data_IF_090228318696
#
_entry.id   IF_090228318696
#
_cell.length_a   1.000
_cell.length_b   1.000
_cell.length_c   1.000
_cell.angle_alpha   90.00
_cell.angle_beta   90.00
_cell.angle_gamma   90.00
#
_symmetry.space_group_name_H-M   'P 1'
#
loop_
_entity.id
_entity.type
_entity.pdbx_description
1 polymer ?
#
# COMPACT_ATOMS: atom_id res chain seq x y z
N UNK A 1 -13.44 19.22 -8.68
CA UNK A 1 -13.89 20.18 -9.45
C UNK A 1 -12.75 21.07 -9.48
N UNK A 2 -12.63 22.05 -10.58
CA UNK A 2 -11.61 22.65 -11.04
C UNK A 2 -11.25 23.63 -9.77
N UNK A 3 -12.14 24.40 -9.06
CA UNK A 3 -12.07 25.07 -7.93
C UNK A 3 -11.48 24.78 -7.01
N UNK A 4 -10.92 23.03 -6.75
CA UNK A 4 -11.04 22.06 -5.49
C UNK A 4 -9.62 22.03 -6.14
N UNK A 5 -9.11 21.98 -7.10
CA UNK A 5 -7.58 21.84 -7.38
C UNK A 5 -6.80 22.93 -7.11
N UNK A 6 -7.48 24.04 -7.45
CA UNK A 6 -6.70 25.79 -7.58
C UNK A 6 -6.40 25.80 -6.36
N UNK A 7 -7.79 25.55 -5.02
CA UNK A 7 -7.30 26.13 -3.87
C UNK A 7 -6.21 24.55 -3.36
N UNK A 8 -6.22 23.58 -3.81
CA UNK A 8 -5.29 22.80 -3.13
C UNK A 8 -3.75 23.22 -3.53
N UNK A 9 -3.80 23.49 -4.90
CA UNK A 9 -2.66 24.39 -5.16
C UNK A 9 -2.06 25.40 -5.01
N UNK A 10 -2.94 26.57 -4.43
CA UNK A 10 -2.46 27.20 -3.71
C UNK A 10 -2.26 27.11 -2.27
N UNK A 11 -2.69 26.17 -1.58
CA UNK A 11 -2.29 25.62 -0.06
C UNK A 11 -1.08 25.02 0.01
N UNK A 12 -0.74 24.30 -0.95
CA UNK A 12 0.37 23.55 -1.17
C UNK A 12 1.21 24.27 -1.53
N UNK A 13 1.53 25.06 -2.42
CA UNK A 13 2.34 26.54 -2.69
C UNK A 13 2.66 27.39 -1.41
N UNK A 14 1.55 27.75 -0.52
CA UNK A 14 2.37 27.96 0.62
C UNK A 14 3.05 27.43 1.63
N UNK A 15 2.28 25.87 1.72
CA UNK A 15 2.81 25.11 2.10
C UNK A 15 4.87 24.83 2.08
N UNK A 16 4.35 24.60 0.80
CA UNK A 16 6.31 24.58 0.37
C UNK A 16 7.12 25.60 0.50
N UNK A 17 6.38 26.72 0.38
CA UNK A 17 7.17 28.22 0.57
C UNK A 17 6.89 28.85 1.90
N UNK A 18 6.27 28.32 2.89
CA UNK A 18 6.30 28.85 4.39
C UNK A 18 6.40 28.04 5.40
N UNK A 19 7.66 27.35 5.67
CA UNK A 19 7.95 27.06 6.44
C UNK A 19 7.75 26.67 8.58
N UNK A 20 7.32 27.82 8.60
CA UNK A 20 6.48 28.09 9.84
C UNK A 20 5.39 26.92 9.58
N UNK A 21 4.43 27.64 9.08
CA UNK A 21 3.33 27.09 8.42
C UNK A 21 3.40 25.46 8.15
N UNK A 22 4.71 24.96 7.89
CA UNK A 22 5.26 23.55 7.79
C UNK A 22 5.09 22.80 9.01
N UNK A 23 5.92 23.83 10.25
CA UNK A 23 6.38 22.93 11.27
C UNK A 23 5.35 22.85 12.31
N UNK A 24 4.41 24.28 11.80
CA UNK A 24 3.36 24.22 12.93
C UNK A 24 2.46 23.11 12.58
N UNK A 25 2.35 22.17 11.67
CA UNK A 25 1.34 20.92 11.68
C UNK A 25 1.36 19.85 12.94
N UNK A 26 0.59 19.18 13.26
CA UNK A 26 1.18 18.51 14.12
C UNK A 26 1.11 17.31 13.59
N UNK A 27 1.11 15.86 13.98
CA UNK A 27 1.23 14.64 13.31
C UNK A 27 0.32 14.32 12.60
N UNK A 28 -1.27 14.47 13.33
CA UNK A 28 -2.45 14.36 12.28
C UNK A 28 -2.51 15.21 11.31
N UNK A 29 -2.18 16.08 11.04
CA UNK A 29 -2.16 17.76 10.55
C UNK A 29 -0.87 16.89 9.49
N UNK A 30 0.37 16.69 9.19
CA UNK A 30 1.12 16.17 8.52
C UNK A 30 0.81 14.97 7.84
N UNK A 31 0.13 14.27 8.00
CA UNK A 31 -0.85 12.55 7.50
C UNK A 31 -1.90 13.03 7.17
N UNK A 32 -2.31 14.08 7.08
CA UNK A 32 -3.85 14.28 6.17
C UNK A 32 -3.31 15.66 5.46
N UNK A 33 -2.22 15.94 5.71
CA UNK A 33 -2.14 16.83 4.27
C UNK A 33 -1.07 16.01 3.42
N UNK A 34 -0.51 15.25 3.69
CA UNK A 34 0.01 14.33 2.89
C UNK A 34 -1.00 13.45 1.78
N UNK A 35 -1.79 12.76 2.91
CA UNK A 35 -3.10 12.60 2.09
C UNK A 35 -3.76 13.14 1.40
N UNK A 36 -3.87 14.61 1.48
CA UNK A 36 -4.52 15.54 0.67
C UNK A 36 -3.96 15.85 -0.79
N UNK A 37 -2.66 16.30 -0.69
CA UNK A 37 -1.58 16.45 -1.33
C UNK A 37 -1.66 15.08 -2.59
N UNK A 38 -1.57 13.94 -2.27
CA UNK A 38 -2.15 13.06 -2.80
C UNK A 38 -2.48 12.35 -3.62
N UNK A 39 -3.62 13.70 -4.10
CA UNK A 39 -5.10 13.78 -4.47
C UNK A 39 -4.39 14.27 -6.22
N UNK A 40 -3.72 14.72 -6.13
CA UNK A 40 -2.81 15.82 -7.36
C UNK A 40 -1.46 15.55 -7.48
N UNK A 41 -0.49 14.01 -7.41
CA UNK A 41 0.62 13.85 -7.37
C UNK A 41 1.38 14.65 -8.66
N UNK A 42 1.15 14.78 -9.92
CA UNK A 42 1.36 15.46 -10.97
C UNK A 42 1.72 16.87 -11.16
N UNK A 43 1.25 17.61 -9.77
CA UNK A 43 0.75 19.03 -9.33
C UNK A 43 2.11 19.43 -9.02
N UNK A 44 2.99 20.42 -9.15
CA UNK A 44 4.43 20.47 -9.02
C UNK A 44 4.31 21.18 -7.35
N UNK A 45 3.19 21.96 -7.18
CA UNK A 45 3.44 22.66 -5.30
C UNK A 45 2.68 21.22 -4.99
N UNK A 46 2.31 20.42 -5.11
CA UNK A 46 2.05 19.38 -4.79
C UNK A 46 3.07 18.43 -4.08
N UNK A 47 3.88 18.50 -5.16
CA UNK A 47 5.10 17.45 -5.41
C UNK A 47 6.02 18.19 -4.00
N UNK A 48 6.30 19.51 -4.51
CA UNK A 48 7.29 20.19 -3.57
C UNK A 48 6.78 20.33 -1.93
N UNK A 49 5.38 20.56 -1.89
CA UNK A 49 4.58 20.23 -0.40
C UNK A 49 5.49 19.29 0.41
N UNK A 50 5.07 17.92 -0.19
CA UNK A 50 4.83 16.84 0.07
C UNK A 50 6.61 16.26 0.25
N UNK A 51 7.26 16.88 -0.85
CA UNK A 51 8.65 16.50 -0.52
C UNK A 51 9.34 17.55 1.05
N UNK A 52 8.63 18.45 1.14
CA UNK A 52 9.37 19.09 2.29
C UNK A 52 8.79 18.69 3.40
N UNK A 53 6.99 18.03 3.36
CA UNK A 53 6.67 17.26 4.81
C UNK A 53 7.31 15.90 5.11
N UNK A 54 7.67 15.10 3.99
CA UNK A 54 8.73 14.07 3.85
C UNK A 54 9.81 14.19 4.17
N UNK A 55 10.86 15.08 3.87
CA UNK A 55 12.17 16.26 4.89
C UNK A 55 11.99 16.39 6.55
N UNK A 56 10.72 16.39 6.61
CA UNK A 56 10.72 16.74 8.03
C UNK A 56 10.04 15.60 8.89
N UNK A 57 9.23 14.76 7.83
CA UNK A 57 9.00 13.75 8.54
C UNK A 57 10.41 12.67 8.81
N UNK A 58 11.09 12.50 8.12
CA UNK A 58 12.50 12.01 7.39
C UNK A 58 13.67 12.31 8.81
N UNK A 59 13.58 13.63 9.02
CA UNK A 59 14.07 14.13 9.70
C UNK A 59 13.82 14.32 11.91
N UNK A 60 12.47 14.56 11.88
CA UNK A 60 11.93 14.29 12.88
C UNK A 60 11.50 13.07 13.51
N UNK A 61 12.16 12.63 14.85
CA UNK A 61 11.95 11.42 15.19
C UNK A 61 10.75 11.58 16.10
N UNK A 62 9.99 12.99 16.94
CA UNK A 62 9.44 12.72 17.68
C UNK A 62 7.67 12.68 16.93
N UNK A 63 7.89 13.40 16.03
CA UNK A 63 6.62 13.63 14.85
C UNK A 63 6.17 12.40 14.05
N UNK A 64 7.35 11.43 13.87
CA UNK A 64 6.82 9.69 13.22
C UNK A 64 6.37 9.06 14.54
N UNK A 65 7.42 8.95 15.64
CA UNK A 65 6.71 8.67 16.78
C UNK A 65 5.22 8.73 17.18
N UNK A 66 4.55 10.21 17.40
CA UNK A 66 3.53 10.61 17.73
C UNK A 66 2.46 10.28 16.33
N UNK A 67 2.93 9.47 15.66
CA UNK A 67 1.42 8.96 14.36
C UNK A 67 0.99 8.07 15.25
N UNK A 68 -0.39 7.74 15.17
CA UNK A 68 -1.22 6.62 15.37
C UNK A 68 -0.93 5.63 14.28
N UNK A 69 -1.28 4.62 14.55
CA UNK A 69 -1.31 3.74 13.10
C UNK A 69 -2.19 4.03 11.83
N UNK A 70 -3.34 4.55 11.97
CA UNK A 70 -3.95 5.16 10.94
C UNK A 70 -3.11 6.06 10.05
N UNK A 71 -2.90 6.86 10.71
CA UNK A 71 -1.91 8.29 10.08
C UNK A 71 -0.35 7.72 9.81
N UNK A 72 -0.25 7.12 10.37
CA UNK A 72 0.81 6.48 9.60
C UNK A 72 0.58 5.51 8.44
N UNK A 73 -0.44 4.34 8.45
CA UNK A 73 -0.46 4.19 7.13
C UNK A 73 -0.93 5.58 6.20
N UNK A 74 -1.79 6.00 6.33
CA UNK A 74 -2.11 7.18 5.23
C UNK A 74 -0.80 8.26 4.77
N UNK A 75 0.22 8.04 5.90
CA UNK A 75 1.54 8.61 5.27
C UNK A 75 2.29 7.87 4.31
N UNK A 76 1.98 6.61 4.40
CA UNK A 76 3.08 5.74 3.81
C UNK A 76 2.04 5.85 2.54
N UNK A 77 0.64 5.45 2.52
CA UNK A 77 -0.18 5.71 1.21
C UNK A 77 0.22 6.36 0.44
N UNK A 78 0.35 8.11 0.46
CA UNK A 78 0.69 9.77 0.19
C UNK A 78 2.26 9.22 -0.47
N UNK A 79 3.18 9.02 0.48
CA UNK A 79 4.37 9.05 -0.21
C UNK A 79 4.81 8.49 -1.21
N UNK A 80 3.85 6.97 -1.43
CA UNK A 80 4.17 6.16 -2.43
C UNK A 80 3.21 7.01 -3.75
N UNK A 81 2.68 8.12 -3.87
CA UNK A 81 2.50 8.67 -5.12
C UNK A 81 3.54 9.06 -5.29
N UNK A 82 4.60 9.53 -4.63
CA UNK A 82 5.73 10.19 -5.30
C UNK A 82 7.23 9.12 -4.92
N UNK A 83 7.34 7.63 -5.68
CA UNK A 83 8.35 6.76 -5.26
C UNK A 83 9.47 7.30 -5.64
N UNK A 84 9.81 8.29 -6.70
CA UNK A 84 11.40 8.57 -7.05
C UNK A 84 12.12 9.53 -6.01
N UNK A 85 11.03 9.88 -5.24
CA UNK A 85 11.45 11.86 -4.53
C UNK A 85 12.22 11.07 -3.25
N UNK A 86 13.69 11.38 -3.27
CA UNK A 86 14.56 10.90 -2.66
C UNK A 86 13.99 10.92 -0.61
N UNK A 87 13.44 12.12 -0.31
CA UNK A 87 12.78 12.52 0.74
C UNK A 87 11.75 11.26 1.20
N UNK A 88 10.87 11.41 0.08
CA UNK A 88 9.29 10.53 0.20
C UNK A 88 10.07 8.91 0.54
N UNK A 89 10.68 8.23 -0.13
CA UNK A 89 11.53 7.15 0.56
C UNK A 89 12.08 6.82 1.49
N UNK A 90 13.18 8.16 1.78
CA UNK A 90 13.53 8.29 3.20
C UNK A 90 12.20 8.20 4.14
N UNK A 91 11.08 8.90 4.22
CA UNK A 91 10.58 8.98 4.89
C UNK A 91 9.80 7.70 5.38
N UNK A 92 9.47 7.08 3.96
CA UNK A 92 8.57 6.13 4.16
C UNK A 92 9.64 4.94 4.48
N UNK A 93 11.39 4.69 4.52
CA UNK A 93 12.09 4.19 5.68
C UNK A 93 12.09 3.67 6.84
N UNK A 94 11.63 5.43 7.20
CA UNK A 94 11.81 5.80 8.24
C UNK A 94 10.38 5.56 9.22
N UNK A 95 9.63 5.43 8.84
CA UNK A 95 8.42 4.96 9.13
C UNK A 95 7.90 3.64 8.97
N UNK A 96 8.37 2.84 8.09
CA UNK A 96 8.36 1.58 8.00
C UNK A 96 9.45 0.70 9.21
N UNK A 97 10.80 1.57 9.60
CA UNK A 97 10.99 0.74 10.66
C UNK A 97 10.20 0.80 11.95
N UNK A 98 9.47 2.09 12.44
CA UNK A 98 8.49 1.52 13.67
C UNK A 98 7.37 0.49 13.19
N UNK A 99 7.18 0.45 12.31
CA UNK A 99 6.42 -1.16 11.68
C UNK A 99 7.10 -2.46 11.72
N UNK A 100 8.74 -2.45 11.60
CA UNK A 100 9.18 -3.56 12.16
C UNK A 100 9.61 -3.59 13.28
N UNK A 101 9.63 -2.29 13.60
CA UNK A 101 9.98 -2.55 15.70
C UNK A 101 8.65 -2.54 16.33
N UNK A 102 7.97 -2.00 16.41
CA UNK A 102 6.46 -1.98 17.44
C UNK A 102 5.71 -2.91 16.95
N UNK A 103 5.75 -3.70 17.37
CA UNK A 103 4.46 -5.24 17.32
C UNK A 103 3.56 -4.27 17.53
N UNK A 104 3.15 -3.97 18.21
CA UNK A 104 1.60 -3.44 19.22
C UNK A 104 0.95 -2.35 18.08
N UNK A 105 1.78 -0.95 17.21
CA UNK A 105 1.38 -0.89 16.48
C UNK A 105 1.04 -1.46 14.88
N UNK A 106 1.38 -2.62 14.34
CA UNK A 106 1.05 -3.63 13.67
C UNK A 106 0.25 -4.60 13.86
N UNK A 107 -0.41 -4.61 15.17
CA UNK A 107 -1.45 -5.04 15.46
C UNK A 107 -2.48 -4.04 15.53
N UNK A 108 -2.19 -2.86 15.86
CA UNK A 108 -3.61 -1.94 15.78
C UNK A 108 -3.81 -1.35 14.15
N UNK A 109 -3.17 -1.77 13.46
CA UNK A 109 -3.45 -1.35 11.92
C UNK A 109 -5.05 -2.36 11.65
N UNK A 110 -5.57 -1.65 11.28
CA UNK A 110 -6.86 -2.12 10.27
C UNK A 110 -6.70 -2.78 8.96
N UNK A 111 -7.58 -3.69 8.45
CA UNK A 111 -7.42 -4.12 7.12
C UNK A 111 -7.03 -3.11 5.99
N UNK A 112 -7.53 -1.93 5.91
CA UNK A 112 -7.27 -0.49 5.36
C UNK A 112 -5.81 -0.37 5.15
N UNK A 113 -5.26 0.02 6.88
CA UNK A 113 -4.59 0.24 6.91
C UNK A 113 -2.83 -0.60 6.47
N UNK A 114 -3.36 -2.38 7.05
CA UNK A 114 -2.34 -3.18 6.37
C UNK A 114 -2.46 -3.16 5.05
N UNK A 115 -3.66 -3.06 4.09
CA UNK A 115 -2.88 -3.15 2.30
C UNK A 115 -2.49 -1.45 2.24
N UNK A 116 -2.78 -0.55 2.67
CA UNK A 116 -2.42 0.88 2.29
C UNK A 116 -0.42 0.93 2.74
N UNK A 117 -0.29 0.24 3.89
CA UNK A 117 0.96 0.32 4.03
C UNK A 117 2.11 -1.16 3.07
N UNK A 118 1.34 -1.79 2.97
CA UNK A 118 2.30 -2.74 1.85
C UNK A 118 2.30 -2.57 0.66
N UNK A 119 0.88 -1.90 0.41
CA UNK A 119 0.76 -1.36 -0.96
C UNK A 119 2.57 -0.46 -1.54
N UNK A 120 2.18 0.71 -0.26
CA UNK A 120 3.39 1.21 -0.24
C UNK A 120 4.67 1.09 -0.04
N UNK A 121 5.35 0.25 0.77
CA UNK A 121 5.90 -0.50 0.81
C UNK A 121 7.19 -1.08 -0.48
N UNK A 122 5.76 -1.77 -1.24
CA UNK A 122 6.23 -2.35 -2.32
C UNK A 122 6.31 -1.59 -3.23
N UNK A 123 6.55 -0.04 -3.23
CA UNK A 123 7.55 0.87 -4.03
C UNK A 123 8.64 1.00 -3.69
N UNK A 124 9.49 0.96 -3.00
CA UNK A 124 10.93 0.59 -2.32
C UNK A 124 11.50 -0.68 -1.45
N UNK A 125 11.33 -1.63 -2.55
CA UNK A 125 11.61 -3.02 -1.77
C UNK A 125 12.85 -3.28 -1.70
N UNK A 126 13.90 -2.51 -2.10
CA UNK A 126 15.23 -2.21 -1.51
C UNK A 126 15.63 -1.74 -0.65
N UNK A 127 14.82 -0.95 -0.26
CA UNK A 127 15.39 -0.66 1.26
C UNK A 127 15.23 -1.32 2.46
N UNK A 128 16.21 -0.90 3.27
CA UNK A 128 16.10 -2.30 4.35
C UNK A 128 15.11 -2.21 5.54
N UNK A 129 14.41 -0.96 5.70
CA UNK A 129 13.89 -1.08 6.80
C UNK A 129 12.54 -1.73 6.14
N UNK A 130 11.85 -0.72 4.72
CA UNK A 130 10.86 -1.29 3.97
C UNK A 130 10.80 -2.42 3.78
N UNK A 131 11.61 -3.63 3.63
CA UNK A 131 11.77 -5.12 3.58
C UNK A 131 11.74 -5.10 4.92
N UNK A 132 11.92 -4.81 6.07
CA UNK A 132 11.88 -5.73 7.51
C UNK A 132 10.17 -5.69 7.95
N UNK A 133 9.84 -4.66 7.28
CA UNK A 133 8.28 -4.20 7.23
C UNK A 133 7.16 -5.35 6.78
N UNK A 134 7.82 -5.34 5.73
CA UNK A 134 7.15 -6.29 4.35
C UNK A 134 6.96 -7.17 5.32
N UNK A 135 8.08 -7.96 5.68
CA UNK A 135 8.29 -9.02 6.15
C UNK A 135 7.02 -9.41 7.32
N UNK A 136 7.41 -8.44 8.47
CA UNK A 136 6.42 -8.78 9.59
C UNK A 136 4.89 -8.39 9.32
N UNK A 137 4.57 -7.49 8.48
CA UNK A 137 3.20 -7.85 8.11
C UNK A 137 2.90 -8.58 7.28
N UNK A 138 3.76 -9.19 6.25
CA UNK A 138 3.30 -10.21 5.94
C UNK A 138 3.32 -11.39 6.82
N UNK A 139 4.11 -11.56 7.80
CA UNK A 139 3.75 -12.48 8.42
C UNK A 139 2.84 -12.47 9.41
N UNK A 140 2.28 -11.45 10.04
CA UNK A 140 1.37 -10.76 10.32
C UNK A 140 -0.06 -11.46 9.90
N UNK A 141 -0.25 -11.15 8.82
CA UNK A 141 -1.01 -11.23 7.60
C UNK A 141 -1.39 -12.89 7.27
N UNK A 142 -0.15 -13.42 7.62
CA UNK A 142 -0.26 -15.16 7.81
C UNK A 142 -0.53 -15.94 8.68
N UNK A 143 -0.43 -14.96 10.02
CA UNK A 143 -0.48 -15.82 10.93
C UNK A 143 -1.99 -15.20 11.50
N UNK A 144 -2.98 -13.54 11.53
CA UNK A 144 -3.67 -13.52 11.51
C UNK A 144 -5.17 -13.80 10.21
N UNK A 145 -6.26 -14.77 10.93
CA UNK A 145 -7.00 -14.98 10.09
C UNK A 145 -8.26 -13.67 9.85
N UNK A 146 -8.27 -13.73 11.14
CA UNK A 146 -9.84 -12.80 11.36
C UNK A 146 -9.47 -11.48 10.82
N UNK A 147 -8.15 -10.67 10.65
CA UNK A 147 -7.35 -10.12 9.85
C UNK A 147 -8.58 -10.39 8.07
N UNK A 148 -7.23 -11.74 7.90
CA UNK A 148 -7.69 -11.97 6.04
C UNK A 148 -9.18 -12.31 5.94
N UNK A 149 -10.17 -12.54 6.99
CA UNK A 149 -11.82 -12.74 6.76
C UNK A 149 -12.18 -11.18 6.33
N UNK A 150 -11.32 -10.31 7.80
CA UNK A 150 -12.45 -8.87 7.22
C UNK A 150 -11.74 -8.36 6.00
N UNK A 151 -10.97 -8.38 5.51
CA UNK A 151 -10.51 -8.05 3.95
C UNK A 151 -11.44 -8.58 3.01
N UNK A 152 -11.61 -7.45 2.27
CA UNK A 152 -12.58 -7.98 0.76
C UNK A 152 -11.69 -7.88 -0.39
N UNK A 153 -12.13 -7.90 -1.47
CA UNK A 153 -12.06 -8.54 -2.72
C UNK A 153 -11.10 -6.86 -3.07
N UNK A 154 -11.39 -5.55 -2.76
CA UNK A 154 -9.70 -4.48 -3.32
C UNK A 154 -8.86 -4.98 -2.47
N UNK A 155 -8.68 -5.25 -0.70
CA UNK A 155 -7.99 -5.50 0.30
C UNK A 155 -7.15 -6.18 -0.74
N UNK A 156 -7.78 -7.67 -1.05
CA UNK A 156 -7.23 -8.83 -1.49
C UNK A 156 -6.41 -8.49 -2.21
N UNK A 157 -7.17 -8.03 -3.14
CA UNK A 157 -6.67 -7.62 -4.93
C UNK A 157 -5.03 -6.65 -4.49
N UNK A 158 -5.14 -5.76 -3.81
CA UNK A 158 -4.07 -4.82 -3.66
C UNK A 158 -2.94 -5.74 -3.03
N UNK A 159 -3.56 -6.53 -1.94
CA UNK A 159 -2.09 -6.99 -1.08
C UNK A 159 -1.66 -8.03 -2.02
N UNK A 160 -2.50 -8.67 -2.90
CA UNK A 160 -2.01 -10.17 -4.08
C UNK A 160 -0.61 -9.00 -4.90
N UNK A 161 -1.17 -8.05 -5.51
CA UNK A 161 -0.21 -7.15 -6.21
C UNK A 161 0.71 -6.82 -5.87
N UNK A 162 0.63 -6.13 -3.84
CA UNK A 162 2.01 -5.28 -3.40
C UNK A 162 2.95 -6.52 -3.60
N UNK A 163 2.68 -7.71 -2.44
CA UNK A 163 3.01 -8.69 -2.12
C UNK A 163 4.17 -9.55 -3.37
N UNK A 164 3.46 -9.76 -4.17
CA UNK A 164 3.82 -10.66 -5.31
C UNK A 164 4.69 -9.61 -6.30
N UNK A 165 5.20 -8.35 -5.71
CA UNK A 165 6.72 -7.88 -6.34
C UNK A 165 7.60 -7.94 -5.41
N UNK A 166 7.40 -8.73 -4.13
CA UNK A 166 8.05 -9.12 -3.13
C UNK A 166 8.81 -10.45 -2.71
N UNK A 167 8.47 -11.49 -3.77
CA UNK A 167 8.62 -12.80 -3.89
C UNK A 167 9.81 -13.35 -3.56
N UNK A 168 10.83 -12.41 -3.81
CA UNK A 168 11.98 -12.94 -3.48
C UNK A 168 12.28 -13.02 -2.23
N UNK A 169 11.36 -12.48 -1.38
CA UNK A 169 11.26 -12.84 0.06
C UNK A 169 10.25 -14.40 0.70
N UNK A 170 11.34 -15.13 1.28
CA UNK A 170 10.31 -16.44 1.52
C UNK A 170 9.12 -16.01 2.84
N UNK A 171 9.61 -14.68 3.32
CA UNK A 171 8.21 -14.65 4.29
C UNK A 171 6.82 -13.94 4.03
N UNK A 172 7.39 -13.36 2.70
CA UNK A 172 5.52 -12.98 1.84
C UNK A 172 5.08 -14.17 1.25
N UNK A 173 5.38 -15.84 1.15
CA UNK A 173 4.88 -16.41 0.27
C UNK A 173 3.61 -17.21 1.23
N UNK A 174 3.73 -17.53 2.55
CA UNK A 174 2.45 -18.06 3.40
C UNK A 174 1.02 -17.45 2.78
N UNK A 175 1.42 -15.79 3.15
CA UNK A 175 0.57 -14.70 3.10
C UNK A 175 0.13 -14.90 1.91
N UNK A 176 0.89 -15.07 0.18
CA UNK A 176 0.24 -14.62 -1.07
C UNK A 176 -0.20 -15.93 -1.13
N UNK A 177 0.17 -16.81 -0.71
CA UNK A 177 -0.75 -18.08 -0.72
C UNK A 177 -2.09 -18.72 -0.82
N UNK A 178 -2.15 -17.79 1.16
CA UNK A 178 -3.76 -17.90 1.48
C UNK A 178 -4.55 -16.81 0.61
N UNK A 179 -3.91 -15.68 0.50
CA UNK A 179 -4.31 -14.51 -0.30
C UNK A 179 -4.85 -15.10 -1.74
N UNK A 180 -4.25 -15.99 -2.67
CA UNK A 180 -4.47 -16.41 -3.65
C UNK A 180 -5.51 -17.57 -3.82
N UNK A 181 -5.00 -18.43 -2.69
CA UNK A 181 -6.47 -19.52 -2.47
C UNK A 181 -7.33 -18.71 -2.20
N UNK A 182 -7.89 -17.67 -1.39
CA UNK A 182 -9.02 -17.24 -0.92
C UNK A 182 -9.82 -16.30 -2.38
N UNK A 183 -9.15 -15.99 -3.35
CA UNK A 183 -9.39 -15.35 -3.95
C UNK A 183 -10.36 -16.10 -5.13
N UNK A 184 -10.77 -15.80 -5.88
CA UNK A 184 -12.57 -16.67 -6.38
C UNK A 184 -12.93 -18.37 -5.53
N UNK A 185 -12.60 -18.14 -3.99
CA UNK A 185 -13.30 -18.91 -3.56
C UNK A 185 -14.49 -19.14 -3.41
N UNK A 186 -15.04 -20.17 -2.62
CA UNK A 186 -16.21 -19.72 -2.43
C UNK A 186 -16.77 -18.85 -1.36
N UNK A 187 -15.64 -17.59 -0.65
CA UNK A 187 -15.86 -16.78 0.83
C UNK A 187 -15.67 -15.60 -0.17
N UNK A 188 -14.66 -16.08 -1.47
CA UNK A 188 -14.32 -14.11 -1.89
C UNK A 188 -14.41 -14.78 -3.34
N UNK A 189 -15.67 -15.35 -3.86
CA UNK A 189 -15.69 -15.01 -5.95
C UNK A 189 -15.51 -14.35 -6.23
N UNK A 190 -15.44 -14.59 -7.60
CA UNK A 190 -14.97 -13.46 -8.74
C UNK A 190 -15.51 -12.15 -8.77
N UNK A 191 -17.37 -12.59 -8.64
CA UNK A 191 -18.55 -11.55 -8.59
C UNK A 191 -17.85 -10.53 -7.47
N UNK A 192 -17.28 -9.95 -6.71
CA UNK A 192 -17.32 -9.50 -5.06
C UNK A 192 -15.68 -8.51 -6.21
N UNK A 193 -15.32 -8.67 -7.11
CA UNK A 193 -13.80 -8.12 -7.64
C UNK A 193 -14.40 -7.14 -8.87
N UNK A 194 -14.03 -6.19 -8.78
CA UNK A 194 -14.25 -5.34 -10.21
C UNK A 194 -13.28 -5.57 -11.19
N UNK A 195 -12.74 -4.79 -12.44
CA UNK A 195 -12.13 -4.99 -13.68
C UNK A 195 -10.48 -4.86 -12.97
N UNK A 196 -10.76 -3.52 -12.65
CA UNK A 196 -9.40 -3.23 -11.87
C UNK A 196 -8.65 -4.30 -10.85
N UNK A 197 -9.09 -4.72 -10.17
CA UNK A 197 -8.80 -5.55 -9.08
C UNK A 197 -8.76 -6.99 -9.51
N UNK A 198 -9.33 -7.42 -10.44
CA UNK A 198 -9.05 -8.64 -11.52
C UNK A 198 -8.19 -8.57 -12.12
N UNK A 199 -7.24 -7.62 -12.10
CA UNK A 199 -6.50 -6.51 -13.38
C UNK A 199 -5.28 -7.13 -11.87
N UNK A 200 -5.58 -6.29 -11.19
CA UNK A 200 -4.17 -6.64 -10.24
C UNK A 200 -4.45 -8.05 -9.61
N UNK A 201 -5.03 -8.89 -9.60
CA UNK A 201 -4.85 -10.60 -9.53
C UNK A 201 -4.31 -11.32 -10.51
N UNK A 202 -4.24 -11.17 -11.61
CA UNK A 202 -4.01 -11.65 -12.84
C UNK A 202 -2.23 -11.47 -12.83
N UNK A 203 -2.23 -10.17 -13.22
CA UNK A 203 -0.73 -9.28 -12.86
C UNK A 203 -0.12 -10.35 -11.52
N UNK A 204 -1.01 -10.02 -10.52
CA UNK A 204 -0.06 -11.03 -8.94
C UNK A 204 0.23 -12.58 -9.56
N UNK A 205 -1.19 -13.50 -10.32
CA UNK A 205 -0.33 -14.54 -10.67
C UNK A 205 0.58 -14.66 -11.54
N UNK A 206 0.38 -13.76 -12.45
CA UNK A 206 1.47 -13.96 -13.59
C UNK A 206 3.10 -14.26 -12.93
N UNK A 207 3.12 -13.52 -11.47
CA UNK A 207 4.42 -13.08 -10.98
C UNK A 207 4.87 -14.94 -10.61
N UNK A 208 3.77 -15.36 -9.95
CA UNK A 208 4.10 -16.94 -9.31
C UNK A 208 4.57 -17.96 -10.14
N UNK A 209 4.18 -17.97 -11.67
CA UNK A 209 4.36 -18.26 -12.32
C UNK A 209 5.75 -18.57 -12.64
N UNK A 210 6.62 -17.46 -12.40
CA UNK A 210 7.94 -17.32 -12.64
C UNK A 210 8.56 -17.96 -11.22
N UNK A 211 8.27 -18.32 -10.57
CA UNK A 211 8.95 -18.63 -8.66
C UNK A 211 8.88 -20.19 -9.85
N UNK A 212 10.41 -20.80 -9.25
CA UNK A 212 11.00 -22.04 -9.28
C UNK A 212 10.25 -22.99 -8.09
N UNK A 213 9.02 -22.79 -7.64
CA UNK A 213 8.15 -23.62 -6.57
C UNK A 213 6.59 -24.49 -7.85
N UNK A 214 6.73 -25.42 -7.66
CA UNK A 214 5.15 -26.09 -7.97
C UNK A 214 4.22 -25.84 -8.41
N UNK A 215 4.07 -25.32 -6.68
CA UNK A 215 2.96 -24.81 -5.62
C UNK A 215 2.31 -24.03 -6.37
N UNK A 216 3.48 -22.70 -6.68
CA UNK A 216 3.04 -21.13 -7.13
C UNK A 216 2.66 -21.15 -8.54
N UNK A 217 3.21 -22.09 -9.18
CA UNK A 217 2.72 -21.88 -10.77
C UNK A 217 1.76 -22.82 -11.00
N UNK A 218 1.23 -24.02 -10.44
CA UNK A 218 -0.19 -24.70 -10.42
C UNK A 218 -1.36 -23.67 -10.09
N UNK A 219 -0.87 -22.85 -8.92
CA UNK A 219 -1.97 -22.35 -8.19
C UNK A 219 -2.62 -21.02 -9.50
N UNK A 220 -1.22 -20.31 -9.63
CA UNK A 220 -1.16 -19.23 -10.39
C UNK A 220 -1.68 -19.57 -11.32
N UNK A 221 -1.10 -20.76 -12.23
CA UNK A 221 -2.07 -21.13 -13.90
C UNK A 221 -3.95 -21.34 -13.47
N UNK A 222 -3.96 -22.48 -12.06
CA UNK A 222 -5.20 -22.67 -12.27
C UNK A 222 -5.97 -21.13 -11.77
N UNK A 223 -5.74 -20.04 -10.84
CA UNK A 223 -6.52 -18.68 -10.66
C UNK A 223 -6.93 -18.16 -12.07
N UNK A 224 -5.81 -18.22 -13.06
CA UNK A 224 -5.33 -17.40 -14.48
C UNK A 224 -6.57 -18.40 -15.36
N UNK A 225 -6.47 -19.43 -14.93
CA UNK A 225 -8.04 -19.91 -15.52
C UNK A 225 -9.26 -20.01 -15.30
N UNK A 226 -9.36 -19.95 -14.05
CA UNK A 226 -10.73 -19.88 -13.77
C UNK A 226 -10.90 -18.15 -13.74
N UNK A 227 -10.38 -17.11 -13.67
CA UNK A 227 -10.67 -15.80 -14.42
C UNK A 227 -10.96 -15.90 -15.57
N UNK A 228 -10.43 -16.49 -16.33
CA UNK A 228 -10.64 -16.01 -17.70
C UNK A 228 -12.43 -16.82 -17.68
N UNK A 229 -12.39 -17.70 -17.56
CA UNK A 229 -13.50 -18.64 -17.76
C UNK A 229 -14.85 -17.54 -16.78
N UNK A 230 -14.63 -16.69 -15.64
CA UNK A 230 -15.54 -15.57 -15.27
C UNK A 230 -15.60 -14.67 -15.85
N UNK A 231 -14.62 -13.95 -16.29
CA UNK A 231 -14.86 -12.88 -17.77
C UNK A 231 -15.66 -13.46 -18.96
N UNK A 232 -15.63 -14.48 -19.50
CA UNK A 232 -16.18 -14.91 -20.71
C UNK A 232 -17.53 -15.07 -20.48
N UNK A 233 -17.99 -15.84 -18.99
CA UNK A 233 -19.43 -16.09 -18.52
C UNK A 233 -19.85 -15.23 -17.93
N UNK A 234 -19.55 -13.86 -17.76
CA UNK A 234 -19.81 -12.24 -17.11
C UNK A 234 -19.31 -10.94 -17.98
N UNK A 235 -19.29 -11.36 -19.17
CA UNK A 235 -18.90 -9.99 -19.94
C UNK A 235 -19.69 -9.27 -19.75
N UNK A 236 -21.31 -8.93 -20.10
CA UNK A 236 -21.94 -7.78 -19.47
C UNK A 236 -21.48 -6.86 -18.23
N UNK A 237 -20.75 -7.66 -17.35
CA UNK A 237 -20.45 -6.87 -16.38
C UNK A 237 -19.06 -5.56 -16.50
N UNK A 238 -18.69 -5.84 -17.63
CA UNK A 238 -17.40 -5.33 -17.56
C UNK A 238 -17.55 -4.46 -19.01
N UNK A 239 -18.63 -4.26 -19.89
CA UNK A 239 -18.50 -3.57 -20.56
C UNK A 239 -19.26 -2.12 -20.75
#
# INVERSE_FOLDING_TARGET
TPDCADAANALASRLANDRNLLNGLNPKGVANTLNALSKWPDTPDCADAANALASRLANDRNLRNALNPQELANALNALCKWPDTPDCADAANALAWRLADERGLCNALSPIGVTQALNALSKWPERANCEKATDVLAGWLAEDNDLRQAMDGHHVAVLLNALSKCLGRPACHPAVLLLAERAGSAELPWQQFEMGELAMVANAMSRLLHLDEEQFQILGRAKLLAMAGHLELHRERFE
#
